data_IF_337953999768
#
_entry.id   IF_337953999768
#
_cell.length_a   1.000
_cell.length_b   1.000
_cell.length_c   1.000
_cell.angle_alpha   90.00
_cell.angle_beta   90.00
_cell.angle_gamma   90.00
#
_symmetry.space_group_name_H-M   'P 1'
#
loop_
_entity.id
_entity.type
_entity.pdbx_description
1 polymer ?
#
# COMPACT_ATOMS: atom_id res chain seq x y z
N UNK A 1 -15.02 -24.46 9.69
CA UNK A 1 -15.09 -22.79 10.29
C UNK A 1 -13.41 -22.18 10.46
N UNK A 2 -13.77 -21.10 9.87
CA UNK A 2 -12.42 -20.62 9.97
C UNK A 2 -12.16 -19.60 11.01
N UNK A 3 -10.97 -20.56 11.27
CA UNK A 3 -9.98 -19.57 12.32
C UNK A 3 -8.79 -18.55 12.04
N UNK A 4 -7.77 -17.93 12.57
CA UNK A 4 -6.56 -17.26 12.30
C UNK A 4 -5.86 -18.73 12.02
N UNK A 5 -5.41 -19.56 12.71
CA UNK A 5 -4.68 -21.01 11.95
C UNK A 5 -5.11 -20.94 10.68
N UNK A 6 -6.35 -21.31 10.65
CA UNK A 6 -6.85 -21.90 9.37
C UNK A 6 -6.09 -20.45 8.30
N UNK A 7 -6.53 -19.61 8.23
CA UNK A 7 -6.49 -18.09 7.77
C UNK A 7 -5.13 -18.09 6.86
N UNK A 8 -3.87 -18.19 8.25
CA UNK A 8 -2.59 -18.39 8.09
C UNK A 8 -2.40 -19.44 7.31
N UNK A 9 -2.29 -20.69 7.45
CA UNK A 9 -2.45 -21.50 6.93
C UNK A 9 -2.54 -21.70 5.16
N UNK A 10 -4.08 -21.38 4.94
CA UNK A 10 -4.43 -20.73 3.69
C UNK A 10 -3.27 -19.82 3.04
N UNK A 11 -2.74 -18.49 3.86
CA UNK A 11 -2.56 -18.04 3.05
C UNK A 11 -0.91 -18.52 2.50
N UNK A 12 -0.05 -19.64 3.25
CA UNK A 12 1.19 -20.04 3.55
C UNK A 12 0.97 -21.05 2.25
N UNK A 13 -0.24 -22.01 2.25
CA UNK A 13 -0.74 -22.66 1.19
C UNK A 13 -1.30 -22.53 -0.12
N UNK A 14 -1.09 -21.23 -0.33
CA UNK A 14 -1.91 -20.91 -1.87
C UNK A 14 -0.90 -19.85 -2.43
N UNK A 15 -0.70 -20.23 -3.74
CA UNK A 15 -0.07 -19.09 -4.84
C UNK A 15 -0.63 -17.78 -5.10
N UNK A 16 -0.31 -16.63 -4.86
CA UNK A 16 -1.15 -15.77 -5.30
C UNK A 16 -0.47 -15.07 -6.88
N UNK A 17 -1.22 -14.81 -7.42
CA UNK A 17 -0.71 -13.85 -8.80
C UNK A 17 -0.65 -12.73 -8.44
N UNK A 18 0.46 -11.62 -8.99
CA UNK A 18 1.05 -10.51 -9.01
C UNK A 18 0.73 -9.59 -10.28
N UNK A 19 0.08 -8.77 -10.65
CA UNK A 19 0.03 -7.78 -11.41
C UNK A 19 1.43 -7.04 -11.77
N UNK A 20 2.15 -7.45 -12.72
CA UNK A 20 3.54 -6.81 -12.84
C UNK A 20 3.43 -5.23 -13.31
N UNK A 21 2.19 -5.15 -14.49
CA UNK A 21 2.22 -4.34 -15.10
C UNK A 21 1.53 -3.20 -14.44
N UNK A 22 1.12 -3.43 -13.32
CA UNK A 22 0.52 -2.50 -12.11
C UNK A 22 1.98 -1.99 -11.25
N UNK A 23 2.52 -2.62 -11.08
CA UNK A 23 3.92 -2.60 -10.15
C UNK A 23 4.34 -1.61 -11.46
N UNK A 24 4.97 -1.82 -12.16
CA UNK A 24 5.69 -1.19 -13.29
C UNK A 24 4.98 0.68 -13.52
N UNK A 25 3.87 0.60 -13.27
CA UNK A 25 3.13 2.26 -13.25
C UNK A 25 3.28 2.71 -11.75
N UNK A 26 3.15 2.02 -11.05
CA UNK A 26 3.35 2.45 -9.68
C UNK A 26 5.36 2.83 -9.58
N UNK A 27 5.79 2.33 -10.53
CA UNK A 27 7.20 2.50 -10.28
C UNK A 27 7.38 3.78 -11.15
N UNK A 28 6.91 3.97 -12.23
CA UNK A 28 7.16 5.23 -13.35
C UNK A 28 6.34 5.99 -12.72
N UNK A 29 5.16 6.56 -12.09
CA UNK A 29 4.87 7.23 -11.21
C UNK A 29 6.05 7.80 -10.10
N UNK A 30 6.42 7.35 -9.58
CA UNK A 30 7.49 7.35 -8.25
C UNK A 30 8.42 7.78 -9.49
N UNK A 31 9.21 7.36 -10.11
CA UNK A 31 10.17 8.36 -10.86
C UNK A 31 10.18 9.31 -11.28
N UNK A 32 8.53 9.40 -12.32
CA UNK A 32 8.30 10.95 -12.66
C UNK A 32 8.51 12.16 -11.26
N UNK A 33 7.35 11.71 -10.54
CA UNK A 33 6.96 12.55 -9.26
C UNK A 33 8.48 12.73 -8.56
N UNK A 34 9.26 11.68 -8.19
CA UNK A 34 11.14 11.82 -7.56
C UNK A 34 11.37 13.24 -8.77
N UNK A 35 11.93 12.76 -10.04
CA UNK A 35 12.20 14.06 -10.70
C UNK A 35 11.57 15.20 -11.00
N UNK A 36 10.36 15.73 -10.81
CA UNK A 36 10.10 16.43 -10.21
C UNK A 36 10.28 17.85 -9.37
N UNK A 37 9.74 16.60 -7.76
CA UNK A 37 9.97 17.50 -7.12
C UNK A 37 11.98 17.63 -6.84
N UNK A 38 12.59 17.03 -6.96
CA UNK A 38 14.26 16.79 -6.99
C UNK A 38 14.64 18.07 -8.08
N UNK A 39 14.13 18.48 -8.97
CA UNK A 39 14.33 19.35 -9.59
C UNK A 39 13.64 20.37 -8.72
N UNK A 40 12.60 20.72 -8.28
CA UNK A 40 12.01 21.52 -6.81
C UNK A 40 13.26 21.96 -5.84
N UNK A 41 13.97 20.93 -5.27
CA UNK A 41 14.74 20.88 -4.25
C UNK A 41 16.26 21.44 -4.76
N UNK A 42 16.37 21.36 -5.94
CA UNK A 42 17.66 21.83 -6.46
C UNK A 42 17.61 23.43 -6.85
N UNK A 43 16.63 23.99 -6.56
CA UNK A 43 16.33 25.60 -6.84
C UNK A 43 17.11 25.93 -4.94
N UNK A 44 16.54 25.00 -4.04
CA UNK A 44 17.56 25.06 -2.62
C UNK A 44 18.76 24.78 -2.71
N UNK A 45 19.03 24.01 -2.98
CA UNK A 45 20.66 23.44 -2.75
C UNK A 45 20.89 22.37 -3.76
N UNK A 46 22.52 22.29 -4.17
CA UNK A 46 22.98 20.90 -5.41
C UNK A 46 23.60 19.96 -4.39
N UNK A 47 22.75 19.55 -3.70
CA UNK A 47 23.12 18.23 -2.84
C UNK A 47 22.47 16.85 -2.97
N UNK A 48 22.99 15.91 -2.67
CA UNK A 48 21.94 14.06 -2.28
C UNK A 48 21.15 14.29 -1.39
N UNK A 49 20.04 14.88 -1.60
CA UNK A 49 18.91 14.75 -0.91
C UNK A 49 18.42 13.47 0.06
N UNK A 50 18.70 12.39 -0.77
CA UNK A 50 18.86 11.11 -0.27
C UNK A 50 19.57 11.07 1.05
N UNK A 51 20.80 11.41 1.56
CA UNK A 51 21.67 11.40 2.31
C UNK A 51 21.25 12.52 3.38
N UNK A 52 21.11 11.70 4.87
CA UNK A 52 20.79 12.27 5.75
C UNK A 52 21.67 13.39 6.36
N UNK A 53 23.00 12.93 6.70
CA UNK A 53 24.00 13.55 6.86
C UNK A 53 24.06 14.97 5.61
N UNK A 54 23.96 14.79 4.24
CA UNK A 54 23.72 16.54 3.50
C UNK A 54 22.60 17.44 3.79
N UNK A 55 21.50 16.55 4.17
CA UNK A 55 20.59 17.19 4.15
C UNK A 55 20.63 17.86 5.46
N UNK A 56 20.53 17.49 6.92
CA UNK A 56 21.03 17.89 8.16
C UNK A 56 22.16 19.16 7.98
N UNK A 57 23.36 18.90 7.21
CA UNK A 57 24.32 19.70 6.94
C UNK A 57 23.64 20.89 6.51
N UNK A 58 23.23 20.78 5.26
CA UNK A 58 22.64 21.89 4.64
C UNK A 58 21.67 22.81 5.47
N UNK A 59 20.59 22.09 6.25
CA UNK A 59 19.57 22.69 6.99
C UNK A 59 20.28 23.71 8.21
N UNK A 60 21.18 22.89 8.92
CA UNK A 60 21.72 23.39 9.85
C UNK A 60 22.78 24.65 9.86
N UNK A 61 23.54 24.13 8.47
CA UNK A 61 24.72 25.33 8.58
C UNK A 61 24.18 26.40 7.31
N UNK A 62 23.57 26.04 6.40
CA UNK A 62 23.55 27.16 5.32
C UNK A 62 21.64 27.75 5.33
N UNK A 63 20.77 26.86 5.28
CA UNK A 63 19.18 27.29 5.48
C UNK A 63 19.16 28.09 6.95
N UNK A 64 19.07 27.62 8.09
CA UNK A 64 19.05 27.80 9.09
C UNK A 64 19.96 28.72 9.76
N UNK A 65 21.43 28.58 9.70
CA UNK A 65 22.60 28.78 10.24
C UNK A 65 22.33 28.57 12.20
N UNK A 66 22.02 27.56 12.20
CA UNK A 66 21.96 26.98 13.82
C UNK A 66 21.69 25.28 13.65
N UNK A 67 21.99 25.10 15.02
CA UNK A 67 22.04 23.63 14.89
C UNK A 67 20.23 23.12 15.26
N UNK A 68 19.38 23.59 14.39
CA UNK A 68 18.16 23.09 14.57
C UNK A 68 18.01 21.56 14.88
N UNK A 69 18.57 20.76 14.21
CA UNK A 69 18.62 18.96 13.55
C UNK A 69 19.80 18.56 14.42
N UNK A 70 19.31 18.42 15.96
CA UNK A 70 20.64 17.57 16.76
C UNK A 70 20.56 15.83 16.71
N UNK A 71 21.22 15.08 15.34
CA UNK A 71 20.91 13.96 15.53
C UNK A 71 21.70 13.00 14.36
N UNK A 72 21.92 11.78 13.85
CA UNK A 72 22.12 11.46 12.63
C UNK A 72 20.88 11.18 11.41
N UNK A 73 19.63 11.26 11.65
CA UNK A 73 18.56 10.89 11.06
C UNK A 73 17.72 12.07 11.35
N UNK A 74 16.50 12.30 10.34
CA UNK A 74 15.75 13.37 10.60
C UNK A 74 14.34 12.80 9.55
N UNK A 75 13.49 12.97 10.43
CA UNK A 75 11.93 12.59 10.55
C UNK A 75 11.27 13.49 10.14
N UNK A 76 9.91 12.69 9.14
CA UNK A 76 8.99 13.65 8.70
C UNK A 76 8.30 14.83 10.08
N UNK A 77 8.38 14.33 11.18
CA UNK A 77 8.03 15.29 11.96
C UNK A 77 8.55 16.51 12.46
N UNK A 78 9.71 16.34 12.36
CA UNK A 78 10.88 17.49 12.76
C UNK A 78 10.94 18.55 11.60
N UNK A 79 10.62 18.24 10.52
CA UNK A 79 10.56 18.61 8.97
C UNK A 79 9.33 19.53 9.35
N UNK A 80 8.12 19.00 9.61
CA UNK A 80 6.95 19.75 9.86
C UNK A 80 7.06 20.71 10.80
N UNK A 81 7.46 20.91 12.16
CA UNK A 81 8.13 21.65 13.04
C UNK A 81 8.99 22.59 12.51
N UNK A 82 9.94 22.23 11.93
CA UNK A 82 10.92 23.64 11.57
C UNK A 82 10.43 24.06 10.06
N UNK A 83 8.83 23.69 9.02
CA UNK A 83 8.04 24.35 8.84
C UNK A 83 7.02 25.31 9.24
N UNK A 84 6.34 24.82 10.57
CA UNK A 84 5.45 25.65 11.40
C UNK A 84 6.39 26.83 12.02
N UNK A 85 7.65 26.76 12.49
CA UNK A 85 8.45 27.60 12.80
C UNK A 85 9.02 28.82 11.65
N UNK A 86 9.26 28.43 10.67
CA UNK A 86 9.99 29.28 9.54
C UNK A 86 9.43 29.64 8.71
N UNK A 87 8.27 28.99 8.50
CA UNK A 87 7.17 29.05 6.67
C UNK A 87 7.80 28.88 5.60
N UNK A 88 9.09 28.15 5.49
CA UNK A 88 9.87 27.43 4.46
C UNK A 88 9.08 26.42 3.65
N UNK A 89 9.02 26.84 2.75
CA UNK A 89 8.18 26.06 1.86
C UNK A 89 9.55 24.58 1.44
N UNK A 90 10.45 24.82 1.34
CA UNK A 90 11.86 24.18 1.21
C UNK A 90 11.06 22.73 2.58
N UNK A 91 10.87 22.99 3.58
CA UNK A 91 10.74 21.54 4.12
C UNK A 91 9.38 20.50 3.76
N UNK A 92 8.42 21.35 3.09
CA UNK A 92 7.03 20.61 2.90
C UNK A 92 8.09 19.68 1.00
N UNK A 93 8.33 20.29 0.54
CA UNK A 93 9.21 19.56 -0.51
C UNK A 93 10.13 18.41 -0.60
N UNK A 94 10.71 18.78 0.76
CA UNK A 94 11.43 17.86 1.25
C UNK A 94 10.50 16.58 2.18
N UNK A 95 9.55 16.94 2.76
CA UNK A 95 8.78 15.88 3.26
C UNK A 95 8.10 15.04 1.70
N UNK A 96 7.73 15.72 0.74
CA UNK A 96 6.98 15.05 -0.37
C UNK A 96 7.95 13.91 -0.41
N UNK A 97 9.55 14.65 -1.26
CA UNK A 97 10.57 13.58 -1.98
C UNK A 97 11.22 12.52 -0.80
N UNK A 98 11.05 12.95 0.60
CA UNK A 98 11.39 11.60 1.06
C UNK A 98 10.33 10.50 1.31
N UNK A 99 9.08 10.64 1.15
CA UNK A 99 7.53 10.18 0.98
C UNK A 99 7.77 9.64 -0.27
N UNK A 100 7.54 10.01 -1.69
CA UNK A 100 7.92 9.39 -3.32
C UNK A 100 9.39 8.58 -2.91
N UNK A 101 10.22 9.00 -2.27
CA UNK A 101 11.57 8.31 -2.26
C UNK A 101 11.67 7.15 -1.56
N UNK A 102 10.74 6.69 -0.53
CA UNK A 102 10.48 5.40 0.28
C UNK A 102 9.24 4.55 -0.43
N UNK A 103 8.18 5.19 -0.73
CA UNK A 103 7.47 4.16 -2.03
C UNK A 103 8.21 3.89 -3.32
N UNK A 104 9.17 4.79 -3.56
CA UNK A 104 10.06 3.57 -4.80
C UNK A 104 10.88 2.64 -4.20
N UNK A 105 11.56 3.31 -3.02
CA UNK A 105 12.31 1.76 -2.42
C UNK A 105 11.54 0.90 -2.23
N UNK A 106 10.38 0.87 -1.86
CA UNK A 106 8.91 -0.33 -1.66
C UNK A 106 9.25 -1.10 -2.45
N UNK A 107 8.25 -0.24 -3.82
CA UNK A 107 8.22 -0.81 -5.05
C UNK A 107 9.57 -1.38 -5.57
N UNK A 108 10.39 -0.70 -5.63
CA UNK A 108 11.84 -1.47 -6.35
C UNK A 108 12.24 -2.38 -5.28
N UNK A 109 12.07 -2.75 -3.84
CA UNK A 109 12.70 -4.27 -3.41
C UNK A 109 11.02 -5.11 -3.64
N UNK A 110 9.72 -4.97 -4.12
CA UNK A 110 8.79 -5.56 -4.48
C UNK A 110 9.43 -6.26 -6.13
N UNK A 111 9.63 -5.84 -7.14
CA UNK A 111 10.12 -5.66 -8.30
C UNK A 111 10.71 -6.81 -8.04
N UNK A 112 12.15 -6.74 -7.14
CA UNK A 112 13.40 -7.34 -6.93
C UNK A 112 12.84 -8.61 -6.59
N UNK A 113 12.15 -9.09 -5.37
CA UNK A 113 11.64 -10.11 -4.70
C UNK A 113 10.94 -11.01 -5.58
N UNK A 114 10.23 -10.80 -6.58
CA UNK A 114 9.20 -10.99 -6.89
C UNK A 114 9.13 -11.34 -8.36
N UNK A 115 9.47 -10.33 -9.20
CA UNK A 115 9.46 -10.01 -10.70
C UNK A 115 10.24 -10.28 -11.70
N UNK A 116 11.62 -8.85 -11.24
CA UNK A 116 13.27 -9.47 -11.54
C UNK A 116 14.19 -9.24 -10.71
N UNK A 117 14.91 -10.79 -10.37
CA UNK A 117 15.55 -10.73 -9.33
C UNK A 117 16.96 -9.85 -9.48
N UNK A 118 17.12 -9.49 -10.61
CA UNK A 118 17.94 -9.09 -11.53
C UNK A 118 18.03 -7.30 -11.49
N UNK A 119 16.51 -7.04 -10.84
CA UNK A 119 16.96 -5.76 -10.68
C UNK A 119 17.57 -4.90 -10.30
N UNK A 120 17.68 -3.74 -10.22
CA UNK A 120 19.32 -3.05 -9.40
C UNK A 120 17.81 -1.27 -9.76
N UNK A 121 17.57 -1.19 -8.41
CA UNK A 121 17.19 0.63 -8.08
C UNK A 121 18.30 1.51 -8.22
N UNK A 122 19.08 0.90 -8.33
CA UNK A 122 20.66 2.20 -8.11
C UNK A 122 21.25 2.25 -9.92
N UNK A 123 20.41 1.85 -10.79
CA UNK A 123 21.31 1.76 -12.22
C UNK A 123 20.09 2.21 -13.58
N UNK A 124 20.11 3.53 -13.08
CA UNK A 124 19.23 4.19 -14.48
C UNK A 124 18.54 3.28 -15.73
N UNK A 125 19.66 2.84 -16.33
CA UNK A 125 19.79 2.09 -17.68
C UNK A 125 18.98 0.85 -17.36
N UNK A 126 18.57 0.21 -15.77
CA UNK A 126 18.08 -1.04 -15.50
C UNK A 126 16.47 -0.67 -15.29
N UNK A 127 16.43 0.71 -14.31
CA UNK A 127 15.19 0.87 -14.36
C UNK A 127 14.24 1.24 -15.39
N UNK A 128 15.18 1.92 -16.16
CA UNK A 128 14.99 2.42 -17.50
C UNK A 128 14.39 1.43 -18.36
N UNK A 129 14.98 -0.03 -18.32
CA UNK A 129 14.88 -0.86 -19.74
C UNK A 129 13.32 -1.75 -18.84
N UNK A 130 13.66 -1.95 -17.50
CA UNK A 130 12.12 -2.57 -16.79
C UNK A 130 11.09 -1.65 -17.03
N UNK A 131 11.05 0.01 -17.18
CA UNK A 131 9.53 0.79 -17.63
C UNK A 131 9.79 0.53 -18.70
N UNK A 132 10.43 0.36 -19.79
CA UNK A 132 10.33 -0.21 -20.87
C UNK A 132 9.58 -1.58 -21.52
N UNK A 133 9.59 -1.98 -20.72
CA UNK A 133 9.34 -3.89 -20.88
C UNK A 133 7.71 -3.80 -20.98
N UNK A 134 7.74 -4.18 -22.70
CA UNK A 134 5.95 -4.46 -23.54
C UNK A 134 4.70 -5.72 -22.47
N UNK A 135 5.64 -6.84 -21.62
CA UNK A 135 5.00 -7.63 -21.76
C UNK A 135 5.85 -8.48 -20.29
N UNK A 136 5.25 -8.61 -19.44
CA UNK A 136 5.80 -9.78 -17.96
C UNK A 136 5.03 -10.68 -18.43
N UNK A 137 6.02 -11.87 -17.96
CA UNK A 137 5.81 -12.86 -17.54
C UNK A 137 4.37 -13.09 -16.25
N UNK A 138 3.65 -14.71 -16.19
CA UNK A 138 2.75 -14.56 -14.94
C UNK A 138 3.48 -14.61 -13.77
N UNK A 139 3.44 -13.51 -13.00
CA UNK A 139 3.92 -13.65 -11.58
C UNK A 139 2.95 -14.00 -10.79
N UNK A 140 3.39 -15.12 -9.92
CA UNK A 140 3.00 -15.88 -8.46
C UNK A 140 3.66 -16.22 -7.42
N UNK A 141 3.14 -15.87 -6.41
CA UNK A 141 3.96 -15.61 -4.80
C UNK A 141 2.99 -16.67 -4.01
N UNK A 142 3.95 -17.45 -3.67
CA UNK A 142 4.09 -17.83 -2.20
C UNK A 142 4.62 -17.01 -0.76
N UNK A 143 3.48 -16.17 -0.24
CA UNK A 143 3.68 -15.54 0.62
C UNK A 143 3.84 -16.31 2.04
N UNK A 144 4.52 -15.90 2.95
CA UNK A 144 4.74 -16.20 4.49
C UNK A 144 4.02 -15.27 5.47
N UNK A 145 2.51 -15.84 5.72
CA UNK A 145 1.60 -15.59 6.28
C UNK A 145 1.98 -15.58 8.13
N UNK A 146 2.15 -14.43 8.85
CA UNK A 146 2.13 -14.09 10.34
C UNK A 146 1.15 -13.19 11.01
N UNK A 147 1.06 -14.00 12.56
CA UNK A 147 -0.16 -13.16 13.31
C UNK A 147 1.00 -11.69 13.87
N UNK A 148 0.58 -10.39 13.61
CA UNK A 148 1.49 -9.44 13.78
C UNK A 148 1.17 -9.16 15.63
N UNK A 149 2.13 -8.15 15.62
CA UNK A 149 1.69 -7.83 17.94
C UNK A 149 0.10 -7.18 17.69
N UNK A 150 -0.33 -6.38 16.88
CA UNK A 150 -1.02 -5.99 16.80
C UNK A 150 -2.77 -6.66 16.79
N UNK A 151 -2.76 -8.08 16.37
CA UNK A 151 -3.69 -9.24 16.07
C UNK A 151 -3.97 -9.12 14.84
N UNK A 152 -3.77 -8.78 13.97
CA UNK A 152 -3.58 -8.43 12.41
C UNK A 152 -2.45 -9.55 11.65
N UNK A 153 -2.78 -9.94 10.17
CA UNK A 153 -1.65 -11.05 9.30
C UNK A 153 -0.78 -9.71 8.84
N UNK A 154 0.30 -10.43 8.79
CA UNK A 154 1.36 -9.52 8.00
C UNK A 154 2.10 -10.63 7.74
N UNK A 155 2.43 -10.40 5.88
CA UNK A 155 3.10 -10.67 4.63
C UNK A 155 4.40 -10.79 4.85
N UNK A 156 5.37 -11.54 4.97
CA UNK A 156 7.00 -12.07 4.48
C UNK A 156 7.30 -12.30 3.04
N UNK A 157 8.00 -12.01 2.30
CA UNK A 157 8.38 -12.68 1.15
C UNK A 157 7.62 -13.02 0.10
N UNK A 158 6.92 -11.58 -0.56
CA UNK A 158 7.12 -10.22 -0.52
C UNK A 158 6.92 -9.34 0.59
N UNK A 159 6.97 -9.10 1.02
CA UNK A 159 6.73 -7.69 2.17
C UNK A 159 6.02 -6.66 1.31
N UNK A 160 4.38 -6.19 1.74
CA UNK A 160 3.68 -5.19 0.81
C UNK A 160 3.40 -4.41 1.67
N UNK A 161 4.02 -3.29 2.14
CA UNK A 161 4.10 -2.21 2.84
C UNK A 161 3.38 -0.87 1.91
N UNK A 162 1.93 -1.33 1.61
CA UNK A 162 1.16 -0.80 0.27
C UNK A 162 0.30 -0.48 0.77
N UNK A 163 -0.65 0.79 0.44
CA UNK A 163 -1.92 0.93 1.08
C UNK A 163 -3.06 -0.05 0.37
N UNK A 164 -4.14 -0.38 0.86
CA UNK A 164 -5.15 -1.03 0.60
C UNK A 164 -5.77 -1.35 -0.41
N UNK A 165 -5.64 -0.27 -1.30
CA UNK A 165 -6.11 -0.27 -3.07
C UNK A 165 -4.74 -0.32 -4.02
N UNK A 166 -3.15 0.03 -3.85
CA UNK A 166 -2.42 -0.90 -4.11
C UNK A 166 -1.73 -2.25 -4.17
N UNK A 167 -2.21 -2.84 -2.78
CA UNK A 167 -2.22 -4.04 -2.44
C UNK A 167 -2.95 -4.90 -3.71
N UNK A 168 -4.65 -4.21 -3.97
CA UNK A 168 -5.54 -5.05 -4.45
C UNK A 168 -5.39 -4.86 -5.73
N UNK A 169 -4.72 -3.65 -6.46
CA UNK A 169 -3.88 -3.78 -7.28
C UNK A 169 -3.30 -4.51 -7.33
N UNK A 170 -2.11 -4.62 -7.07
CA UNK A 170 -0.90 -5.62 -7.08
C UNK A 170 -1.59 -7.12 -7.63
N UNK A 171 -2.24 -7.54 -6.48
CA UNK A 171 -3.26 -9.13 -7.03
C UNK A 171 -3.53 -8.88 -8.16
N UNK A 172 -4.76 -8.02 -8.12
CA UNK A 172 -5.87 -8.31 -9.31
C UNK A 172 -6.59 -6.92 -8.74
N UNK A 173 -6.95 -5.84 -10.32
CA UNK A 173 -7.72 -4.93 -10.06
C UNK A 173 -9.46 -5.39 -9.59
N UNK A 174 -9.68 -6.53 -9.89
CA UNK A 174 -11.15 -6.93 -9.55
C UNK A 174 -10.86 -7.09 -8.46
N UNK A 175 -10.63 -7.54 -7.38
CA UNK A 175 -10.29 -7.69 -5.98
C UNK A 175 -11.08 -6.70 -5.18
N UNK A 176 -12.43 -7.11 -4.27
CA UNK A 176 -13.20 -6.09 -3.51
C UNK A 176 -12.04 -6.03 -2.36
N UNK A 177 -11.66 -5.26 -1.41
CA UNK A 177 -11.26 -5.35 -0.59
C UNK A 177 -11.91 -4.49 0.73
N UNK A 178 -11.94 -5.30 1.75
CA UNK A 178 -13.03 -5.70 2.34
C UNK A 178 -12.07 -5.56 4.31
N UNK A 179 -11.85 -3.98 4.22
CA UNK A 179 -11.29 -3.37 5.60
C UNK A 179 -12.34 -3.79 6.73
N UNK A 180 -11.80 -4.58 7.73
CA UNK A 180 -12.22 -5.07 9.14
C UNK A 180 -11.53 -4.15 10.21
N UNK A 181 -12.29 -3.73 11.17
CA UNK A 181 -11.90 -3.18 12.68
C UNK A 181 -11.11 -3.86 12.61
N UNK A 182 -10.75 -5.45 13.01
CA UNK A 182 -10.15 -6.40 13.58
C UNK A 182 -10.64 -7.72 13.45
N UNK A 183 -9.54 -8.41 13.30
CA UNK A 183 -9.83 -10.06 13.18
C UNK A 183 -11.14 -11.27 13.31
N UNK A 184 -11.83 -10.66 14.11
CA UNK A 184 -13.29 -10.94 14.76
C UNK A 184 -14.23 -10.86 13.51
N UNK A 185 -14.15 -9.33 12.97
CA UNK A 185 -14.98 -9.30 11.92
C UNK A 185 -14.55 -9.72 10.75
N UNK A 186 -12.65 -9.99 10.23
CA UNK A 186 -12.86 -11.03 9.77
C UNK A 186 -13.49 -12.35 9.63
N UNK A 187 -13.06 -12.77 10.41
CA UNK A 187 -13.63 -14.38 10.94
C UNK A 187 -15.17 -14.65 10.63
N UNK A 188 -15.97 -13.60 11.13
CA UNK A 188 -17.22 -13.23 11.14
C UNK A 188 -17.86 -13.00 9.68
N UNK A 189 -17.09 -12.64 8.62
CA UNK A 189 -17.51 -12.85 7.50
C UNK A 189 -16.92 -14.16 6.61
N UNK A 190 -15.83 -14.21 6.86
CA UNK A 190 -15.23 -15.88 6.52
C UNK A 190 -16.24 -17.14 6.65
N UNK A 191 -16.46 -17.22 8.40
CA UNK A 191 -17.76 -17.81 8.54
C UNK A 191 -18.76 -18.05 8.03
N UNK A 192 -19.19 -16.88 7.72
CA UNK A 192 -20.68 -16.77 7.07
C UNK A 192 -20.81 -16.65 5.67
N UNK A 193 -19.96 -16.31 5.18
CA UNK A 193 -19.91 -16.36 3.41
C UNK A 193 -18.16 -16.85 2.61
N UNK A 194 -17.88 -17.39 3.73
CA UNK A 194 -16.39 -17.90 3.11
C UNK A 194 -16.75 -18.78 1.57
N UNK A 195 -18.32 -19.83 1.75
CA UNK A 195 -18.45 -20.49 0.71
C UNK A 195 -18.59 -19.98 -0.66
N UNK A 196 -19.37 -18.46 0.00
CA UNK A 196 -19.52 -17.88 -1.67
C UNK A 196 -18.81 -17.11 -1.79
N UNK A 197 -17.19 -16.74 -1.25
CA UNK A 197 -16.32 -15.68 -1.66
C UNK A 197 -15.45 -17.14 -2.87
N UNK A 198 -15.68 -17.69 -2.98
CA UNK A 198 -15.08 -19.10 -4.27
C UNK A 198 -13.69 -19.14 -2.83
N UNK A 199 -14.28 -20.39 -2.60
CA UNK A 199 -13.23 -20.89 -1.74
C UNK A 199 -11.29 -21.05 -2.03
N UNK A 200 -11.15 -20.68 -3.05
CA UNK A 200 -9.79 -20.44 -3.53
C UNK A 200 -9.40 -19.02 -3.58
N UNK A 201 -10.16 -17.99 -3.68
CA UNK A 201 -9.40 -16.65 -4.78
C UNK A 201 -9.88 -15.60 -3.76
N UNK A 202 -9.28 -15.61 -2.00
CA UNK A 202 -8.63 -14.98 -1.19
C UNK A 202 -8.12 -14.66 -0.36
N UNK A 203 -7.19 -13.25 0.17
CA UNK A 203 -6.02 -13.21 0.76
C UNK A 203 -6.08 -12.74 1.75
N UNK A 204 -5.70 -12.42 3.02
CA UNK A 204 -6.20 -11.38 4.11
C UNK A 204 -4.77 -11.31 4.66
N UNK A 205 -4.32 -9.61 4.49
CA UNK A 205 -3.81 -8.96 4.86
C UNK A 205 -4.00 -7.46 6.05
N UNK A 206 -3.22 -7.31 7.18
CA UNK A 206 -3.34 -6.96 8.52
C UNK A 206 -5.15 -7.20 8.88
N UNK A 207 -6.03 -6.67 8.84
CA UNK A 207 -7.03 -6.68 9.12
C UNK A 207 -8.14 -6.44 7.89
N UNK A 208 -7.82 -6.45 6.88
CA UNK A 208 -8.38 -6.78 5.35
C UNK A 208 -8.10 -7.91 4.65
N UNK A 209 -9.61 -8.08 4.45
CA UNK A 209 -9.63 -9.23 3.25
C UNK A 209 -9.79 -8.69 1.43
N UNK A 210 -9.41 -9.30 0.99
CA UNK A 210 -8.89 -9.09 -0.34
C UNK A 210 -9.69 -10.56 -1.04
N UNK A 211 -10.52 -9.88 -2.13
CA UNK A 211 -11.18 -11.28 -2.41
C UNK A 211 -11.87 -10.94 -4.13
N UNK A 212 -11.48 -12.42 -4.94
CA UNK A 212 -11.72 -12.41 -5.88
C UNK A 212 -13.41 -12.20 -6.48
N UNK A 213 -14.34 -11.19 -5.76
CA UNK A 213 -15.61 -11.01 -5.81
C UNK A 213 -16.10 -9.85 -6.95
N UNK A 214 -16.65 -10.39 -8.36
CA UNK A 214 -17.09 -8.60 -8.90
C UNK A 214 -18.40 -8.27 -8.28
N UNK A 215 -18.47 -6.94 -7.40
CA UNK A 215 -19.44 -6.20 -7.14
C UNK A 215 -20.67 -6.93 -7.12
N UNK A 216 -20.90 -6.83 -8.71
CA UNK A 216 -22.41 -7.58 -9.40
C UNK A 216 -23.18 -8.88 -8.84
N UNK A 217 -21.59 -9.62 -8.67
CA UNK A 217 -22.08 -10.97 -7.95
C UNK A 217 -22.16 -11.03 -6.05
N UNK A 218 -21.46 -9.72 -5.49
CA UNK A 218 -21.55 -9.91 -4.44
C UNK A 218 -22.66 -9.38 -3.86
N UNK A 219 -23.82 -8.38 -4.64
CA UNK A 219 -24.48 -8.22 -4.82
C UNK A 219 -26.37 -9.28 -4.87
N UNK A 220 -25.73 -9.73 -5.86
CA UNK A 220 -26.44 -11.18 -6.42
C UNK A 220 -26.23 -12.58 -5.00
N UNK A 221 -25.23 -12.51 -4.16
CA UNK A 221 -25.39 -12.88 -3.20
C UNK A 221 -27.09 -13.02 -2.00
N UNK A 222 -27.44 -14.04 -1.88
CA UNK A 222 -29.24 -13.99 -1.26
C UNK A 222 -28.15 -14.23 0.20
N UNK A 223 -27.75 -12.58 0.76
CA UNK A 223 -27.45 -12.48 2.31
C UNK A 223 -29.02 -13.14 2.98
N UNK A 224 -29.05 -14.39 3.64
CA UNK A 224 -30.09 -14.57 4.44
C UNK A 224 -30.96 -13.64 5.04
N UNK A 225 -32.31 -13.11 5.36
CA UNK A 225 -33.12 -12.44 5.73
C UNK A 225 -32.68 -12.45 7.01
N UNK A 226 -31.65 -11.89 8.05
CA UNK A 226 -31.09 -11.32 9.10
C UNK A 226 -32.03 -10.90 9.85
N UNK A 227 -31.79 -10.69 10.76
CA UNK A 227 -32.62 -9.47 12.16
C UNK A 227 -32.25 -8.01 11.52
N UNK A 228 -33.14 -7.37 11.99
CA UNK A 228 -32.63 -5.73 11.24
C UNK A 228 -30.93 -5.25 11.86
N UNK A 229 -30.39 -6.12 13.06
CA UNK A 229 -28.91 -5.71 13.38
C UNK A 229 -28.59 -6.24 12.48
N UNK A 230 -28.26 -7.62 11.82
CA UNK A 230 -27.50 -7.71 10.35
C UNK A 230 -27.71 -7.06 9.18
N UNK A 231 -28.88 -6.55 8.68
CA UNK A 231 -29.01 -5.40 7.94
C UNK A 231 -28.41 -4.19 8.23
N UNK A 232 -28.48 -3.72 9.38
CA UNK A 232 -27.89 -2.66 9.92
C UNK A 232 -26.32 -2.62 9.45
N UNK A 233 -25.84 -3.60 10.13
CA UNK A 233 -24.45 -4.12 10.61
C UNK A 233 -23.48 -3.95 8.78
N UNK A 234 -25.04 -4.71 7.59
CA UNK A 234 -24.23 -4.73 5.96
C UNK A 234 -24.10 -3.39 5.76
N UNK A 235 -25.46 -2.47 5.85
CA UNK A 235 -25.02 -1.08 5.30
C UNK A 235 -24.21 -0.42 5.89
N UNK A 236 -23.89 -0.59 7.50
CA UNK A 236 -22.97 -0.14 8.00
C UNK A 236 -21.42 -0.65 7.19
N UNK A 237 -21.05 -1.84 6.94
CA UNK A 237 -20.06 -2.23 6.27
C UNK A 237 -19.83 -1.19 4.83
N UNK A 238 -21.07 -1.64 4.09
CA UNK A 238 -21.27 -0.79 2.87
C UNK A 238 -20.91 0.59 2.66
N UNK A 239 -21.43 1.28 3.77
CA UNK A 239 -21.08 2.60 3.87
C UNK A 239 -19.64 2.84 4.43
N UNK A 240 -18.79 2.04 5.19
CA UNK A 240 -17.87 2.09 5.27
C UNK A 240 -16.90 2.12 4.48
N UNK A 241 -16.94 0.79 3.33
CA UNK A 241 -16.15 0.51 2.30
C UNK A 241 -16.88 1.62 0.97
N UNK A 242 -17.21 2.61 1.12
CA UNK A 242 -18.26 3.40 0.25
C UNK A 242 -18.95 3.20 -1.07
N UNK A 243 -19.44 1.50 -1.06
CA UNK A 243 -20.29 1.09 -2.32
C UNK A 243 -21.49 1.15 -1.75
N UNK A 244 -22.42 0.73 -2.44
CA UNK A 244 -24.00 1.17 -2.32
C UNK A 244 -24.56 -0.51 -2.83
N UNK A 245 -26.08 -0.41 -2.69
CA UNK A 245 -26.42 -1.83 -2.50
C UNK A 245 -25.96 -2.62 -4.18
N UNK A 246 -25.89 -1.57 -4.88
CA UNK A 246 -25.41 -1.74 -6.51
C UNK A 246 -23.91 -2.37 -7.16
N UNK A 247 -23.13 -1.94 -5.74
CA UNK A 247 -22.23 -1.92 -5.69
C UNK A 247 -21.12 -0.86 -6.78
N UNK A 248 -21.81 0.02 -6.70
CA UNK A 248 -21.17 1.66 -7.34
C UNK A 248 -21.01 2.31 -6.80
N UNK A 249 -19.63 3.33 -6.51
CA UNK A 249 -19.02 3.82 -6.00
C UNK A 249 -20.70 4.57 -5.10
N UNK A 250 -20.54 4.67 -3.41
CA UNK A 250 -21.38 5.84 -2.83
C UNK A 250 -21.17 6.99 -3.53
N UNK A 251 -21.36 7.95 -3.91
CA UNK A 251 -21.26 9.23 -4.27
C UNK A 251 -21.07 9.91 -2.72
N UNK A 252 -19.91 10.93 -2.38
CA UNK A 252 -20.04 11.32 -1.00
C UNK A 252 -20.67 12.78 -1.21
N UNK A 253 -22.50 12.42 -0.66
CA UNK A 253 -22.52 13.93 -0.50
C UNK A 253 -21.88 14.99 0.38
N UNK A 254 -21.46 16.29 -0.64
CA UNK A 254 -20.40 17.00 -0.03
C UNK A 254 -21.36 18.17 1.01
N UNK A 255 -21.00 18.04 2.38
CA UNK A 255 -21.55 18.43 3.31
C UNK A 255 -20.69 19.29 3.99
#
# INVERSE_FOLDING_TARGET
MYTVETILNRVNGTGYGINPAYTQAMLKYSVTEKEKIKLDLFKYANIDFTNNRHVIGFINNSLLRREAIQGKTISNKILEELFEETNNPFFQTLIAFRKCHDRYKKVASLIKAVIDSEFNKDNDDNVTAFLNREQFEAVWISPEAKLNSIGGISLSNPSLPFSTEDIKNIFVSDYIAIPCKDMDGVLYILNKYGDLLNEENYIVIGTTLYSDIRYSEWNGIPFPPSDEEEIKHMEDLRREIGIDYYGDKIEEEHK
#
